data_IF_617551922975
#
_entry.id   IF_617551922975
#
_cell.length_a   1.000
_cell.length_b   1.000
_cell.length_c   1.000
_cell.angle_alpha   90.00
_cell.angle_beta   90.00
_cell.angle_gamma   90.00
#
_symmetry.space_group_name_H-M   'P 1'
#
loop_
_entity.id
_entity.type
_entity.pdbx_description
1 polymer ?
#
# COMPACT_ATOMS: atom_id res chain seq x y z
N UNK A 1 -12.93 10.57 17.70
CA UNK A 1 -11.80 10.76 16.93
C UNK A 1 -11.57 11.56 15.67
N UNK A 2 -10.91 11.63 15.06
CA UNK A 2 -10.63 12.89 13.85
C UNK A 2 -10.52 11.94 12.55
N UNK A 3 -10.29 12.37 11.67
CA UNK A 3 -10.50 12.25 10.43
C UNK A 3 -9.08 12.94 9.42
N UNK A 4 -8.81 11.52 8.96
CA UNK A 4 -7.50 12.55 7.88
C UNK A 4 -7.73 12.13 6.45
N UNK A 5 -7.13 13.07 5.77
CA UNK A 5 -7.16 13.02 4.18
C UNK A 5 -6.22 11.81 3.66
N UNK A 6 -6.59 10.92 3.22
CA UNK A 6 -5.70 9.49 2.77
C UNK A 6 -4.94 9.88 1.00
N UNK A 7 -3.63 9.84 0.86
CA UNK A 7 -3.08 10.14 -0.21
C UNK A 7 -2.70 8.58 -0.32
N UNK A 8 -2.18 8.86 -1.78
CA UNK A 8 -1.75 7.60 -2.39
C UNK A 8 0.50 7.82 -2.45
N UNK A 9 0.66 8.85 -2.23
CA UNK A 9 1.65 8.80 -1.58
C UNK A 9 2.42 10.09 -0.24
N UNK A 10 3.62 10.09 -0.02
CA UNK A 10 4.22 10.67 0.93
C UNK A 10 4.17 12.16 0.74
N UNK A 11 3.06 12.80 0.42
CA UNK A 11 3.01 14.68 -0.88
C UNK A 11 1.57 14.38 -0.59
N UNK A 12 1.17 15.53 -0.22
CA UNK A 12 -0.64 16.26 -0.16
C UNK A 12 -0.80 16.58 -1.14
N UNK A 13 0.11 16.29 -2.54
CA UNK A 13 -0.30 16.71 -4.01
C UNK A 13 -0.64 16.06 -4.48
N UNK A 14 -0.31 14.53 -4.03
CA UNK A 14 -0.67 13.04 -5.01
C UNK A 14 -1.48 12.77 -4.63
N UNK A 15 -1.90 11.83 -6.05
CA UNK A 15 -3.26 11.12 -6.07
C UNK A 15 -3.73 10.80 -5.07
N UNK A 16 -5.11 10.81 -5.23
CA UNK A 16 -6.07 10.63 -3.87
C UNK A 16 -7.53 9.52 -4.33
N UNK A 17 -6.80 8.18 -3.81
CA UNK A 17 -7.84 6.93 -3.99
C UNK A 17 -9.28 7.74 -3.72
N UNK A 18 -10.74 7.15 -3.48
CA UNK A 18 -12.01 7.47 -4.05
C UNK A 18 -12.53 8.27 -5.01
N UNK A 19 -12.01 8.78 -5.74
CA UNK A 19 -12.02 9.91 -6.77
C UNK A 19 -11.35 11.35 -6.66
N UNK A 20 -10.21 11.03 -5.26
CA UNK A 20 -9.86 12.22 -4.66
C UNK A 20 -10.49 12.76 -3.29
N UNK A 21 -11.35 11.61 -2.53
CA UNK A 21 -11.97 11.79 -1.45
C UNK A 21 -11.93 10.79 -0.46
N UNK A 22 -10.68 10.29 -0.34
CA UNK A 22 -9.79 8.78 0.04
C UNK A 22 -9.94 9.61 1.74
N UNK A 23 -10.37 9.14 2.96
CA UNK A 23 -10.55 9.66 3.85
C UNK A 23 -10.24 8.40 5.23
N UNK A 24 -9.84 8.71 6.38
CA UNK A 24 -10.10 7.39 7.43
C UNK A 24 -10.04 7.77 8.67
N UNK A 25 -10.87 7.32 9.29
CA UNK A 25 -11.26 8.00 10.79
C UNK A 25 -10.51 6.64 11.50
N UNK A 26 -9.69 7.54 12.52
CA UNK A 26 -9.16 6.87 14.30
C UNK A 26 -10.11 6.63 15.16
N UNK A 27 -11.27 6.21 14.37
CA UNK A 27 -12.44 5.73 15.49
C UNK A 27 -12.60 4.55 14.66
N UNK A 28 -12.19 4.02 13.60
CA UNK A 28 -11.88 2.84 12.52
C UNK A 28 -10.93 2.29 12.98
N UNK A 29 -10.66 0.65 12.46
CA UNK A 29 -9.14 0.01 12.31
C UNK A 29 -8.39 0.31 11.27
N UNK A 30 -6.97 0.73 12.31
CA UNK A 30 -5.97 1.45 10.95
C UNK A 30 -5.05 0.71 11.29
N UNK A 31 -4.19 0.12 10.38
CA UNK A 31 -2.58 -0.43 11.13
C UNK A 31 -1.32 0.20 10.49
N UNK A 32 -1.03 0.45 11.06
CA UNK A 32 0.39 1.49 10.40
C UNK A 32 1.78 0.33 10.38
N UNK A 33 1.65 0.57 9.27
CA UNK A 33 3.13 -0.03 8.70
C UNK A 33 4.39 0.64 9.05
N UNK A 34 4.61 2.25 9.12
CA UNK A 34 5.53 2.73 9.72
C UNK A 34 5.50 4.23 8.78
N UNK A 35 6.84 4.86 9.26
CA UNK A 35 6.76 6.57 9.15
C UNK A 35 7.57 6.58 7.51
N UNK A 36 7.37 7.72 7.43
CA UNK A 36 8.35 8.14 6.29
C UNK A 36 7.94 9.86 6.18
N UNK A 37 9.25 10.44 6.68
CA UNK A 37 8.61 11.69 7.08
C UNK A 37 8.12 11.81 7.73
N UNK A 38 7.07 12.63 7.75
CA UNK A 38 5.59 13.43 8.30
C UNK A 38 4.93 12.58 8.12
N UNK A 39 4.80 11.49 7.34
CA UNK A 39 3.81 10.59 6.90
C UNK A 39 3.68 9.00 7.57
N UNK A 40 2.41 8.65 7.62
CA UNK A 40 2.25 7.28 7.98
C UNK A 40 2.09 6.64 6.96
N UNK A 41 2.40 5.28 6.47
CA UNK A 41 2.15 4.39 5.45
C UNK A 41 0.76 3.45 6.89
N UNK A 42 -0.16 3.32 6.00
CA UNK A 42 -1.55 3.31 7.01
C UNK A 42 -2.24 1.73 5.60
N UNK A 43 -2.85 0.62 6.43
CA UNK A 43 -3.97 0.28 5.92
C UNK A 43 -5.03 0.27 6.95
N UNK A 44 -6.27 0.72 6.05
CA UNK A 44 -7.55 0.69 6.66
C UNK A 44 -8.65 -0.04 6.12
N UNK A 45 -9.72 0.04 6.77
CA UNK A 45 -11.17 -0.09 6.09
C UNK A 45 -11.87 0.71 6.11
N UNK A 46 -12.52 0.20 4.86
CA UNK A 46 -13.69 0.86 4.16
C UNK A 46 -15.01 0.26 4.09
N UNK A 47 -14.90 -0.94 4.03
CA UNK A 47 -16.18 -1.56 4.13
C UNK A 47 -15.37 -3.32 5.44
N UNK A 48 -16.35 -3.41 5.88
CA UNK A 48 -15.68 -4.85 5.96
C UNK A 48 -15.02 -6.10 5.42
N UNK A 49 -15.06 -6.33 4.42
CA UNK A 49 -14.44 -6.99 2.84
C UNK A 49 -13.39 -5.81 2.10
N UNK A 50 -13.23 -4.27 2.64
CA UNK A 50 -12.56 -3.99 1.67
C UNK A 50 -11.32 -3.16 2.57
N UNK A 51 -10.16 -3.24 2.34
CA UNK A 51 -9.23 -2.06 3.07
C UNK A 51 -8.45 -1.48 1.77
N UNK A 52 -8.14 -0.19 2.21
CA UNK A 52 -7.19 0.44 1.36
C UNK A 52 -6.00 0.55 2.03
N UNK A 53 -4.21 0.83 1.29
CA UNK A 53 -3.42 1.35 1.70
C UNK A 53 -2.98 2.75 0.87
N UNK A 54 -2.78 3.41 1.85
CA UNK A 54 -1.96 5.05 2.03
C UNK A 54 -1.62 5.75 2.94
N UNK A 55 -1.33 7.16 2.36
CA UNK A 55 -0.48 7.57 3.49
C UNK A 55 -1.39 8.81 3.89
N UNK A 56 -1.57 8.92 5.30
CA UNK A 56 -1.54 10.05 6.29
C UNK A 56 -1.01 10.39 6.94
N UNK A 57 -1.47 11.84 7.01
CA UNK A 57 -0.16 12.62 8.21
C UNK A 57 -0.11 11.83 9.75
N UNK A 58 1.32 11.92 9.80
CA UNK A 58 1.89 11.68 11.06
C UNK A 58 1.32 11.92 12.74
N UNK A 59 0.61 13.01 12.59
CA UNK A 59 -0.06 13.60 13.86
C UNK A 59 -1.07 12.84 13.96
N UNK A 60 -1.73 12.07 13.20
CA UNK A 60 -2.81 10.85 13.22
C UNK A 60 -2.20 10.22 14.69
N UNK A 61 -1.03 9.70 14.97
CA UNK A 61 -0.33 9.09 16.36
C UNK A 61 -0.59 10.13 17.10
N UNK A 62 -1.41 9.21 18.14
CA UNK A 62 -0.78 9.75 19.88
C UNK A 62 0.27 10.29 19.39
N UNK A 63 1.03 11.51 20.97
CA UNK A 63 1.88 11.48 20.94
C UNK A 63 2.82 11.39 21.94
N UNK A 64 2.46 10.21 22.42
CA UNK A 64 3.53 9.25 22.80
C UNK A 64 3.39 7.83 22.19
N UNK A 65 3.13 7.67 20.61
CA UNK A 65 3.39 6.47 20.07
C UNK A 65 4.41 6.70 18.94
N UNK A 66 4.68 5.73 18.76
CA UNK A 66 6.10 5.86 17.40
C UNK A 66 5.54 5.06 16.08
N UNK A 67 6.37 5.43 15.09
CA UNK A 67 6.15 4.54 13.98
C UNK A 67 7.79 3.80 13.75
N UNK A 68 8.19 2.80 13.32
CA UNK A 68 9.10 2.66 12.70
C UNK A 68 9.57 2.98 11.23
N UNK A 69 10.68 3.57 11.22
CA UNK A 69 11.13 3.83 10.02
C UNK A 69 10.12 2.86 8.38
N UNK A 70 9.74 3.35 7.63
CA UNK A 70 9.76 2.97 5.91
C UNK A 70 10.90 2.24 5.60
N UNK A 71 11.20 1.38 4.81
CA UNK A 71 12.40 0.59 4.74
C UNK A 71 11.97 -0.01 3.08
N UNK A 72 11.54 1.44 2.42
CA UNK A 72 11.61 0.86 0.77
C UNK A 72 12.74 1.05 0.38
N UNK A 73 12.96 0.17 -0.75
CA UNK A 73 13.71 -0.01 -2.17
C UNK A 73 13.09 0.87 -3.13
N UNK A 74 14.00 1.42 -4.30
CA UNK A 74 14.27 2.13 -5.15
C UNK A 74 14.47 1.56 -6.23
N UNK A 75 14.12 0.64 -7.10
CA UNK A 75 14.49 0.10 -8.26
C UNK A 75 13.79 0.46 -9.64
N UNK A 76 14.33 1.42 -10.32
CA UNK A 76 14.01 1.29 -11.79
C UNK A 76 13.24 -0.31 -12.69
N UNK A 77 12.43 0.44 -13.04
CA UNK A 77 11.47 -0.69 -13.47
C UNK A 77 10.43 0.31 -14.96
N UNK A 78 9.82 -0.81 -15.93
CA UNK A 78 9.23 -0.16 -16.96
C UNK A 78 8.06 -0.75 -16.91
N UNK A 79 6.76 -0.62 -17.48
CA UNK A 79 5.67 -0.95 -17.50
C UNK A 79 5.57 -1.64 -18.83
N UNK A 80 5.10 -3.30 -19.14
CA UNK A 80 5.42 -3.95 -20.15
C UNK A 80 3.93 -4.02 -21.10
N UNK A 81 3.19 -3.56 -20.12
CA UNK A 81 1.55 -3.77 -21.07
C UNK A 81 0.59 -2.29 -19.86
N UNK A 82 -0.49 -2.01 -20.57
CA UNK A 82 -1.37 -1.32 -20.35
C UNK A 82 -1.85 -2.02 -18.53
N UNK A 83 -1.92 -1.35 -17.67
CA UNK A 83 -1.93 -2.07 -16.33
C UNK A 83 -2.89 -0.66 -15.67
N UNK A 84 -3.67 -1.38 -14.84
CA UNK A 84 -4.50 -0.62 -13.62
C UNK A 84 -3.62 -0.84 -12.23
N UNK A 85 -3.77 0.00 -11.62
CA UNK A 85 -2.75 0.89 -10.19
C UNK A 85 -3.79 0.59 -9.20
N UNK A 86 -3.44 -0.25 -8.23
CA UNK A 86 -4.60 -0.36 -7.16
C UNK A 86 -4.35 -0.24 -5.96
N UNK A 87 -5.04 0.36 -5.06
CA UNK A 87 -4.32 0.64 -3.87
C UNK A 87 -4.60 -0.52 -2.69
N UNK A 88 -5.12 -1.40 -3.32
CA UNK A 88 -5.65 -2.82 -1.86
C UNK A 88 -5.12 -3.86 -3.46
N UNK A 89 -4.52 -4.46 -3.39
CA UNK A 89 -4.46 -5.79 -3.89
C UNK A 89 -5.24 -6.94 -4.14
N UNK A 90 -5.19 -7.29 -2.64
CA UNK A 90 -6.12 -8.20 -2.15
C UNK A 90 -7.42 -8.11 -2.19
N UNK A 91 -8.14 -6.76 -2.08
CA UNK A 91 -9.66 -6.75 -2.17
C UNK A 91 -10.22 -5.99 -3.29
N UNK A 92 -9.29 -4.98 -3.59
CA UNK A 92 -9.81 -3.93 -4.38
C UNK A 92 -9.65 -3.70 -5.75
N UNK A 93 -10.89 -4.35 -6.45
CA UNK A 93 -10.69 -4.03 -8.23
C UNK A 93 -10.85 -2.52 -8.41
N UNK A 94 -10.93 -1.69 -7.46
CA UNK A 94 -11.24 0.14 -8.12
C UNK A 94 -9.82 0.47 -8.25
N UNK A 95 -9.24 0.86 -9.58
CA UNK A 95 -8.45 1.47 -10.09
C UNK A 95 -8.17 3.00 -9.41
N UNK A 96 -6.91 2.93 -8.49
CA UNK A 96 -6.05 4.78 -8.28
C UNK A 96 -6.10 5.21 -9.45
N UNK A 97 -5.42 4.46 -10.31
CA UNK A 97 -4.81 5.04 -11.64
C UNK A 97 -4.59 4.17 -12.62
N UNK A 98 -4.07 4.16 -13.71
CA UNK A 98 -3.73 3.58 -15.26
C UNK A 98 -2.42 3.96 -15.48
N UNK A 99 -1.52 3.27 -15.88
CA UNK A 99 -0.35 3.32 -16.31
C UNK A 99 -0.28 2.49 -17.79
N UNK A 100 0.20 3.10 -18.73
CA UNK A 100 0.35 2.72 -20.06
C UNK A 100 1.66 2.33 -20.85
N UNK A 101 1.67 1.07 -21.39
CA UNK A 101 2.80 0.38 -21.97
C UNK A 101 3.99 1.29 -21.83
N UNK A 102 5.55 0.83 -21.32
CA UNK A 102 6.48 1.77 -21.76
C UNK A 102 6.39 2.65 -20.22
N UNK A 103 5.70 2.86 -19.94
CA UNK A 103 5.80 3.93 -18.62
C UNK A 103 6.97 4.05 -17.41
N UNK A 104 8.05 4.41 -17.01
CA UNK A 104 8.58 4.35 -16.51
C UNK A 104 8.24 4.72 -14.77
N UNK A 105 8.92 3.92 -13.87
CA UNK A 105 8.35 3.37 -12.55
C UNK A 105 9.38 2.60 -11.52
N UNK A 106 9.01 3.32 -10.56
CA UNK A 106 10.05 3.09 -9.12
C UNK A 106 9.62 1.74 -8.64
N UNK A 107 9.80 0.44 -9.03
CA UNK A 107 9.31 -0.81 -7.79
C UNK A 107 10.04 -0.48 -6.41
N UNK A 108 8.98 -0.37 -5.20
CA UNK A 108 9.55 -0.24 -4.04
C UNK A 108 9.61 -1.19 -2.64
N UNK A 109 9.03 -1.81 -3.20
CA UNK A 109 8.63 -3.43 -2.11
C UNK A 109 7.73 -4.06 -3.17
N UNK A 110 8.31 -5.63 -3.09
CA UNK A 110 7.10 -7.17 -3.55
C UNK A 110 6.10 -7.31 -2.58
N UNK A 111 5.18 -8.04 -2.97
CA UNK A 111 4.32 -8.66 -2.10
C UNK A 111 3.06 -9.51 -2.57
N UNK A 112 4.16 -11.15 -2.90
CA UNK A 112 3.58 -11.91 -3.60
C UNK A 112 3.63 -11.59 -5.08
N UNK A 113 2.77 -11.88 -5.55
CA UNK A 113 2.32 -11.48 -7.22
C UNK A 113 2.40 -9.88 -7.36
N UNK A 114 2.62 -9.47 -6.62
CA UNK A 114 1.98 -8.03 -6.71
C UNK A 114 3.41 -6.88 -6.49
N UNK A 115 3.27 -5.82 -7.05
CA UNK A 115 4.90 -4.85 -6.61
C UNK A 115 3.99 -3.19 -6.42
N UNK A 116 4.44 -2.81 -5.22
CA UNK A 116 4.27 -1.54 -4.70
C UNK A 116 5.32 -0.75 -5.48
N UNK A 117 4.75 0.49 -6.14
CA UNK A 117 5.51 1.21 -7.29
C UNK A 117 5.03 2.43 -6.69
N UNK A 118 6.03 3.42 -7.06
CA UNK A 118 5.91 4.74 -7.24
C UNK A 118 6.15 4.97 -8.47
N UNK A 119 4.98 6.20 -9.13
CA UNK A 119 5.32 6.89 -10.43
C UNK A 119 4.61 8.09 -10.85
N UNK A 120 4.83 9.26 -11.59
CA UNK A 120 4.71 10.43 -11.93
C UNK A 120 4.97 11.42 -10.74
N UNK A 121 4.87 12.96 -11.04
CA UNK A 121 5.23 14.12 -10.14
C UNK A 121 4.33 14.85 -9.48
N UNK A 122 4.40 15.50 -8.55
CA UNK A 122 3.64 16.98 -7.84
C UNK A 122 2.27 16.22 -8.04
N UNK A 123 1.16 16.26 -8.55
CA UNK A 123 0.13 16.48 -8.43
C UNK A 123 -0.42 15.10 -9.16
N UNK A 124 0.46 14.24 -10.31
CA UNK A 124 0.20 13.21 -10.44
C UNK A 124 0.66 12.48 -9.93
N UNK A 125 2.08 12.42 -9.27
CA UNK A 125 2.47 11.20 -8.64
C UNK A 125 1.31 10.27 -7.44
N UNK A 126 1.79 8.77 -7.46
CA UNK A 126 1.39 7.94 -7.16
C UNK A 126 2.03 6.91 -6.55
N UNK A 127 1.68 5.97 -5.54
CA UNK A 127 1.97 5.00 -5.38
C UNK A 127 0.87 3.87 -5.33
N UNK A 128 0.97 3.12 -5.37
CA UNK A 128 -0.05 1.49 -5.47
C UNK A 128 0.97 0.44 -5.97
N UNK A 129 0.01 -0.82 -6.45
CA UNK A 129 -0.22 -1.85 -6.84
C UNK A 129 -0.25 -2.15 -7.70
N UNK A 130 1.24 -2.96 -8.54
CA UNK A 130 0.46 -3.18 -10.12
C UNK A 130 1.23 -4.97 -9.86
N UNK A 131 0.24 -6.00 -10.89
CA UNK A 131 0.85 -6.96 -10.83
C UNK A 131 2.33 -7.39 -11.22
N UNK A 132 3.16 -8.29 -10.65
CA UNK A 132 4.72 -8.08 -10.42
C UNK A 132 5.05 -8.54 -11.97
N UNK A 133 4.36 -9.19 -13.18
CA UNK A 133 4.57 -9.81 -14.22
C UNK A 133 4.63 -8.68 -15.08
N UNK A 134 4.06 -7.53 -15.01
CA UNK A 134 3.45 -6.30 -16.04
C UNK A 134 4.90 -5.63 -15.70
N UNK A 135 5.77 -5.73 -14.93
CA UNK A 135 7.18 -4.76 -15.05
C UNK A 135 8.30 -5.62 -15.13
N UNK A 136 9.16 -5.02 -16.40
CA UNK A 136 10.51 -5.23 -16.92
C UNK A 136 11.46 -4.49 -16.22
N UNK A 137 12.30 -5.31 -16.28
CA UNK A 137 14.25 -4.45 -15.68
C UNK A 137 13.65 -4.75 -14.29
N UNK A 138 14.77 -5.96 -13.55
CA UNK A 138 15.26 -5.26 -12.08
C UNK A 138 14.30 -6.01 -11.11
N UNK A 139 13.69 -6.34 -11.17
CA UNK A 139 12.74 -7.26 -9.97
C UNK A 139 13.17 -8.39 -9.68
N UNK A 140 14.85 -8.84 -10.04
CA UNK A 140 15.42 -10.29 -9.74
C UNK A 140 15.70 -10.49 -8.59
N UNK A 141 15.40 -11.14 -7.78
CA UNK A 141 15.53 -11.56 -6.47
C UNK A 141 15.51 -10.83 -5.54
N UNK A 142 14.23 -9.96 -5.38
CA UNK A 142 13.94 -9.59 -4.25
C UNK A 142 13.48 -9.81 -2.72
N UNK A 143 14.24 -10.93 -2.54
CA UNK A 143 14.13 -11.46 -1.04
C UNK A 143 14.43 -10.37 0.53
N UNK A 144 14.95 -9.50 0.07
CA UNK A 144 15.63 -8.41 0.94
C UNK A 144 14.43 -7.35 0.99
N UNK A 145 13.87 -7.18 -0.42
CA UNK A 145 13.02 -5.78 -0.74
C UNK A 145 11.53 -6.30 0.62
N UNK A 146 11.13 -7.42 0.52
CA UNK A 146 9.93 -8.12 1.27
C UNK A 146 9.69 -7.42 2.69
N UNK A 147 10.96 -7.31 3.62
CA UNK A 147 11.29 -6.57 4.78
C UNK A 147 10.73 -5.68 5.49
N UNK A 148 9.63 -5.11 4.75
CA UNK A 148 9.08 -3.83 4.75
C UNK A 148 7.61 -4.05 4.87
N UNK A 149 7.15 -4.91 4.09
CA UNK A 149 5.64 -6.04 4.45
C UNK A 149 5.54 -7.18 4.77
N UNK A 150 6.99 -7.53 5.13
CA UNK A 150 6.83 -8.64 6.37
C UNK A 150 6.36 -8.30 7.60
N UNK A 151 5.54 -8.83 7.90
CA UNK A 151 4.26 -9.04 9.16
C UNK A 151 3.06 -9.52 9.14
N UNK A 152 2.73 -9.55 10.27
CA UNK A 152 1.21 -10.22 9.90
C UNK A 152 0.10 -9.26 10.24
N UNK A 153 -0.02 -9.59 9.05
CA UNK A 153 -1.90 -8.65 8.88
C UNK A 153 -3.05 -9.50 9.01
N UNK A 154 -4.05 -8.43 9.84
CA UNK A 154 -5.02 -8.89 10.26
C UNK A 154 -6.19 -8.44 8.93
N UNK A 155 -6.72 -9.35 8.31
CA UNK A 155 -8.05 -8.95 7.65
C UNK A 155 -9.17 -8.98 8.77
N UNK A 156 -9.81 -7.64 8.35
CA UNK A 156 -11.05 -7.35 10.00
C UNK A 156 -12.17 -7.36 9.16
N UNK A 157 -13.21 -8.77 9.16
CA UNK A 157 -14.36 -9.21 8.90
C UNK A 157 -15.33 -9.07 10.15
N UNK A 158 -15.40 -7.64 9.71
CA UNK A 158 -16.64 -7.36 10.69
C UNK A 158 -16.34 -7.23 11.90
N UNK A 159 -17.83 -7.84 12.49
CA UNK A 159 -17.63 -7.70 14.20
C UNK A 159 -17.54 -8.94 14.87
N UNK A 160 -17.17 -10.00 14.23
CA UNK A 160 -16.59 -11.60 14.49
C UNK A 160 -15.31 -11.38 15.27
N UNK A 161 -15.09 -12.13 16.25
CA UNK A 161 -13.69 -12.30 16.99
C UNK A 161 -13.17 -12.98 16.16
N UNK A 162 -13.22 -13.93 15.23
CA UNK A 162 -11.90 -14.20 13.93
C UNK A 162 -11.75 -13.60 12.76
N UNK A 163 -10.87 -12.97 13.31
CA UNK A 163 -10.13 -11.89 12.33
C UNK A 163 -8.93 -12.65 11.53
N UNK A 164 -8.66 -13.31 10.28
CA UNK A 164 -7.75 -13.92 10.01
C UNK A 164 -6.67 -13.15 9.88
N UNK A 165 -5.91 -13.60 10.42
CA UNK A 165 -4.44 -13.18 10.42
C UNK A 165 -3.72 -13.76 9.30
N UNK A 166 -3.22 -12.99 8.07
CA UNK A 166 -2.28 -12.77 6.91
C UNK A 166 -1.10 -12.95 7.41
N UNK A 167 0.03 -13.91 7.18
CA UNK A 167 1.51 -13.67 7.34
C UNK A 167 2.07 -13.75 6.17
N UNK A 168 2.71 -12.48 5.89
CA UNK A 168 3.55 -12.73 4.80
C UNK A 168 5.50 -13.13 5.04
N UNK A 169 6.15 -14.40 4.94
CA UNK A 169 7.15 -14.38 4.68
C UNK A 169 8.08 -13.79 4.08
N UNK A 170 9.22 -14.20 4.68
CA UNK A 170 10.71 -13.55 3.94
C UNK A 170 10.80 -14.02 3.07
N UNK A 171 10.21 -15.29 2.39
CA UNK A 171 10.54 -16.39 1.48
C UNK A 171 9.48 -16.13 0.17
N UNK A 172 8.68 -14.95 0.56
CA UNK A 172 7.32 -14.23 -0.39
C UNK A 172 6.56 -15.14 0.05
N UNK A 173 6.13 -15.91 0.20
CA UNK A 173 5.09 -16.73 0.56
C UNK A 173 4.05 -15.97 1.94
N UNK A 174 2.79 -16.25 1.34
CA UNK A 174 1.21 -16.21 2.19
C UNK A 174 1.10 -17.34 3.17
N UNK A 175 0.59 -17.21 4.49
CA UNK A 175 -0.24 -17.89 5.21
C UNK A 175 -1.39 -17.31 5.64
N UNK A 176 -2.69 -18.16 6.01
CA UNK A 176 -3.86 -17.68 6.28
C UNK A 176 -4.41 -16.75 5.90
N UNK A 177 -4.78 -17.53 4.33
CA UNK A 177 -5.87 -16.42 3.60
C UNK A 177 -6.55 -18.31 4.39
N UNK A 178 -8.49 -17.75 4.56
CA UNK A 178 -9.59 -18.10 4.41
C UNK A 178 -10.17 -17.97 3.11
N UNK A 179 -10.64 -19.13 2.73
CA UNK A 179 -11.36 -19.62 1.30
C UNK A 179 -12.52 -18.66 1.64
#
# INVERSE_FOLDING_TARGET
>A
GQTYAVYSAPDSRSIRGAKGRARVSTNGWIQVFGAEGDWLLVQYAITPEHCRIGYIDKNALPQDAAAPALALEAVPAIVSYDVSVTDDPLMSQTPLTRLTENTSVTALASMGDWTYIEAGTGKSRFRGFVPTECLLGTVTDTREANRAILGSWKLYAGSSVDAEQMTFLADGSMTGCAV
#
